data_IF_016762386266
#
_entry.id   IF_016762386266
#
_cell.length_a   1.000
_cell.length_b   1.000
_cell.length_c   1.000
_cell.angle_alpha   90.00
_cell.angle_beta   90.00
_cell.angle_gamma   90.00
#
_symmetry.space_group_name_H-M   'P 1'
#
loop_
_entity.id
_entity.type
_entity.pdbx_description
1 polymer ?
#
# COMPACT_ATOMS: atom_id res chain seq x y z
N UNK A 1 -43.42 -17.69 38.40
CA UNK A 1 -42.36 -17.13 38.81
C UNK A 1 -42.26 -16.66 37.23
N UNK A 2 -42.08 -15.20 37.58
CA UNK A 2 -42.32 -13.91 35.71
C UNK A 2 -40.94 -14.47 34.96
N UNK A 3 -41.82 -14.60 34.04
CA UNK A 3 -41.08 -14.40 32.50
C UNK A 3 -40.15 -13.47 32.80
N UNK A 4 -38.47 -13.39 32.94
CA UNK A 4 -37.71 -12.50 32.56
C UNK A 4 -38.10 -11.93 31.11
N UNK A 5 -38.11 -10.84 31.27
CA UNK A 5 -38.01 -9.99 29.58
C UNK A 5 -36.40 -9.96 29.04
N UNK A 6 -35.61 -10.74 28.37
CA UNK A 6 -34.83 -10.41 28.16
C UNK A 6 -34.52 -9.03 27.50
N UNK A 7 -33.78 -7.74 27.70
CA UNK A 7 -33.67 -6.81 26.96
C UNK A 7 -32.69 -7.38 25.42
N UNK A 8 -34.13 -6.99 24.71
CA UNK A 8 -33.33 -6.84 22.87
C UNK A 8 -32.60 -6.19 22.86
N UNK A 9 -31.42 -6.74 22.74
CA UNK A 9 -29.75 -5.79 21.79
C UNK A 9 -30.50 -5.29 20.87
N UNK A 10 -30.66 -4.60 20.12
CA UNK A 10 -30.86 -3.87 19.12
C UNK A 10 -29.23 -4.02 18.44
N UNK A 11 -28.63 -5.38 17.83
CA UNK A 11 -27.66 -5.21 16.98
C UNK A 11 -27.36 -4.64 16.01
N UNK A 12 -26.53 -2.98 16.02
CA UNK A 12 -26.41 -1.88 15.20
C UNK A 12 -25.85 -2.83 13.66
N UNK A 13 -26.39 -3.41 12.89
CA UNK A 13 -25.74 -3.86 11.60
C UNK A 13 -24.19 -2.84 11.13
N UNK A 14 -23.15 -3.83 11.08
CA UNK A 14 -21.87 -2.96 10.43
C UNK A 14 -22.47 -2.58 9.08
N UNK A 15 -21.95 -1.79 8.38
CA UNK A 15 -21.90 -1.77 6.80
C UNK A 15 -20.41 -1.91 6.16
N UNK A 16 -19.72 -2.97 5.58
CA UNK A 16 -18.63 -3.17 4.77
C UNK A 16 -18.67 -1.58 3.98
N UNK A 17 -16.94 -0.98 4.09
CA UNK A 17 -16.93 -0.18 3.24
C UNK A 17 -15.26 -0.71 2.96
N UNK A 18 -14.96 -0.29 1.19
CA UNK A 18 -14.12 -0.72 0.57
C UNK A 18 -13.57 0.49 0.24
N UNK A 19 -12.14 1.01 0.16
CA UNK A 19 -11.21 2.06 -0.22
C UNK A 19 -10.20 1.49 -1.11
N UNK A 20 -9.80 2.61 -1.67
CA UNK A 20 -8.82 2.29 -2.44
C UNK A 20 -7.76 4.03 -1.92
N UNK A 21 -6.45 2.81 -1.43
CA UNK A 21 -5.73 4.02 -1.09
C UNK A 21 -4.22 3.95 -1.31
N UNK A 22 -3.72 5.39 -1.66
CA UNK A 22 -2.30 5.43 -1.81
C UNK A 22 -1.53 6.03 -0.77
N UNK A 23 -0.70 5.48 -0.43
CA UNK A 23 0.57 6.32 0.06
C UNK A 23 2.36 5.82 -0.12
N UNK A 24 3.19 6.62 0.39
CA UNK A 24 4.25 6.79 0.36
C UNK A 24 4.71 6.26 1.20
N UNK A 25 5.58 5.06 1.07
CA UNK A 25 6.51 4.03 2.09
C UNK A 25 7.51 4.46 2.81
N UNK A 26 7.90 5.67 2.06
CA UNK A 26 9.69 5.84 2.23
C UNK A 26 9.85 6.06 4.27
N UNK A 27 8.90 6.89 4.67
CA UNK A 27 9.23 7.08 5.99
C UNK A 27 8.40 6.14 6.87
N UNK A 28 7.35 5.49 6.62
CA UNK A 28 6.54 4.27 6.89
C UNK A 28 6.42 3.23 7.45
N UNK A 29 6.26 2.83 8.46
CA UNK A 29 6.80 1.14 8.93
C UNK A 29 5.75 -0.13 8.57
N UNK A 30 5.73 0.91 6.83
CA UNK A 30 4.72 -0.50 6.26
C UNK A 30 3.52 -0.12 6.39
N UNK A 31 2.58 -1.48 5.98
CA UNK A 31 0.53 -0.75 6.15
C UNK A 31 0.97 -0.88 7.55
N UNK A 32 1.13 -2.01 8.12
CA UNK A 32 0.54 -2.38 9.83
C UNK A 32 1.99 -2.35 10.18
N UNK A 33 1.84 -1.87 11.84
CA UNK A 33 3.25 -2.07 12.38
C UNK A 33 3.35 -3.54 12.15
N UNK A 34 4.84 -3.90 12.48
CA UNK A 34 5.55 -5.47 12.45
C UNK A 34 6.39 -5.28 13.94
N UNK A 35 6.00 -6.38 14.85
CA UNK A 35 6.23 -6.09 16.52
C UNK A 35 6.88 -7.48 16.13
N UNK A 36 7.81 -7.97 17.51
CA UNK A 36 8.55 -8.93 18.14
C UNK A 36 7.46 -9.90 18.23
N UNK A 37 6.20 -9.69 18.30
CA UNK A 37 5.33 -10.63 19.02
C UNK A 37 4.01 -10.65 18.04
N UNK A 38 4.51 -10.04 17.00
CA UNK A 38 3.92 -10.43 15.76
C UNK A 38 3.35 -9.53 14.89
N UNK A 39 2.01 -8.90 13.51
CA UNK A 39 2.12 -8.00 12.73
C UNK A 39 0.63 -7.29 13.06
N UNK A 40 0.74 -6.69 14.03
CA UNK A 40 -0.80 -5.92 14.53
C UNK A 40 -0.04 -4.69 15.19
N UNK A 41 -0.75 -3.64 14.86
CA UNK A 41 -0.68 -1.95 15.16
C UNK A 41 -1.13 -2.24 16.61
N UNK A 42 -2.11 -3.31 16.99
CA UNK A 42 -2.52 -3.22 18.79
C UNK A 42 -2.34 -5.01 18.97
N UNK A 43 -0.94 -4.46 19.95
CA UNK A 43 -0.77 -6.28 20.41
C UNK A 43 -1.84 -6.78 21.32
N UNK A 44 -2.25 -7.96 21.57
CA UNK A 44 -3.22 -8.21 22.56
C UNK A 44 -2.83 -9.38 23.34
N UNK A 45 -2.71 -8.97 24.54
CA UNK A 45 -2.65 -10.14 26.00
C UNK A 45 -3.56 -11.73 25.63
N UNK A 46 -3.11 -12.51 25.37
CA UNK A 46 -4.08 -13.64 25.81
C UNK A 46 -5.28 -13.27 26.19
N UNK A 47 -5.75 -12.54 27.03
CA UNK A 47 -6.85 -12.55 27.72
C UNK A 47 -7.90 -11.24 27.08
N UNK A 48 -7.24 -10.15 25.72
CA UNK A 48 -7.70 -9.42 25.21
C UNK A 48 -7.88 -8.48 25.69
N UNK A 49 -6.96 -7.94 26.82
CA UNK A 49 -6.42 -6.64 26.83
C UNK A 49 -5.35 -6.25 26.32
N UNK A 50 -5.30 -4.74 26.17
CA UNK A 50 -4.23 -4.21 25.53
C UNK A 50 -3.26 -4.46 26.58
N UNK A 51 -2.02 -5.23 25.15
CA UNK A 51 -0.79 -5.15 25.51
C UNK A 51 0.34 -3.80 25.02
N UNK A 52 0.03 -3.41 23.83
CA UNK A 52 0.39 -2.26 23.35
C UNK A 52 -0.53 -1.78 21.74
N UNK A 53 -0.10 -0.31 22.24
CA UNK A 53 -1.15 0.45 21.44
C UNK A 53 -0.22 0.76 20.66
N UNK A 54 0.24 0.81 19.09
CA UNK A 54 0.73 1.32 18.03
C UNK A 54 0.35 1.97 17.11
N UNK A 55 -1.37 2.68 17.61
CA UNK A 55 -1.97 4.04 16.90
C UNK A 55 -1.15 4.76 16.33
N UNK A 56 -0.49 4.92 17.71
CA UNK A 56 0.83 6.34 17.51
C UNK A 56 2.44 6.04 16.84
N UNK A 57 2.40 4.70 15.89
CA UNK A 57 3.50 4.42 15.21
C UNK A 57 3.18 4.96 13.86
N UNK A 58 3.97 5.67 13.15
CA UNK A 58 4.36 6.18 11.64
C UNK A 58 4.02 4.84 10.64
N UNK A 59 2.58 3.46 10.57
CA UNK A 59 2.57 3.01 9.77
C UNK A 59 0.77 3.72 9.30
N UNK A 60 0.86 2.87 8.00
CA UNK A 60 -0.62 3.40 7.12
C UNK A 60 -2.26 3.26 7.99
N UNK A 61 -1.93 2.03 8.73
CA UNK A 61 -3.28 1.23 9.31
C UNK A 61 -3.12 2.57 10.77
N UNK A 62 -2.10 2.82 11.24
CA UNK A 62 -1.96 3.72 12.75
C UNK A 62 -2.92 4.80 12.39
N UNK A 63 -2.68 5.49 11.03
CA UNK A 63 -2.91 7.13 10.11
C UNK A 63 -4.63 6.50 10.26
N UNK A 64 -5.08 5.68 9.31
CA UNK A 64 -6.11 5.52 9.49
C UNK A 64 -7.13 5.27 10.25
N UNK A 65 -6.97 4.24 11.29
CA UNK A 65 -7.38 4.33 12.70
C UNK A 65 -7.77 5.51 13.17
N UNK A 66 -6.68 6.52 13.23
CA UNK A 66 -6.74 7.61 13.76
C UNK A 66 -7.32 8.60 13.34
N UNK A 67 -7.46 8.37 11.84
CA UNK A 67 -8.52 9.24 11.28
C UNK A 67 -10.02 8.98 11.59
N UNK A 68 -10.28 7.55 11.59
CA UNK A 68 -11.42 7.39 11.65
C UNK A 68 -11.73 6.89 13.54
N UNK A 69 -11.22 7.55 14.22
CA UNK A 69 -11.21 7.88 15.53
C UNK A 69 -11.96 9.19 15.40
N UNK A 70 -11.12 10.23 14.86
CA UNK A 70 -11.88 11.35 14.65
C UNK A 70 -12.98 11.59 14.03
N UNK A 71 -13.45 10.75 13.10
CA UNK A 71 -14.66 10.89 11.93
C UNK A 71 -15.87 10.30 12.40
N UNK A 72 -15.41 9.06 13.14
CA UNK A 72 -16.68 8.11 13.01
C UNK A 72 -16.81 7.87 14.46
N UNK A 73 -15.33 7.85 15.13
CA UNK A 73 -15.42 7.43 16.76
C UNK A 73 -14.94 5.63 17.18
N UNK A 74 -14.09 5.90 18.30
CA UNK A 74 -13.35 4.97 18.86
C UNK A 74 -14.02 3.38 18.95
N UNK A 75 -15.40 3.52 18.86
CA UNK A 75 -16.29 2.50 19.30
C UNK A 75 -17.53 1.68 17.85
N UNK A 76 -17.29 2.72 16.68
CA UNK A 76 -17.86 2.60 15.32
C UNK A 76 -17.43 2.10 14.21
N UNK A 77 -16.15 1.74 14.34
CA UNK A 77 -15.57 0.78 13.17
C UNK A 77 -14.62 -0.85 13.87
N UNK A 78 -14.85 -1.31 12.98
CA UNK A 78 -14.04 -2.70 13.16
C UNK A 78 -13.45 -3.24 11.91
N UNK A 79 -13.36 -4.40 11.99
CA UNK A 79 -12.41 -5.17 11.00
C UNK A 79 -11.83 -4.67 9.85
N UNK A 80 -10.76 -3.98 10.01
CA UNK A 80 -10.02 -3.24 9.28
C UNK A 80 -9.08 -4.51 8.75
N UNK A 81 -9.02 -4.66 6.78
CA UNK A 81 -8.36 -5.47 6.83
C UNK A 81 -7.67 -5.14 5.10
N UNK A 82 -6.53 -5.23 4.63
CA UNK A 82 -6.15 -5.02 3.70
C UNK A 82 -5.83 -5.81 2.27
N UNK A 83 -5.88 -5.52 0.90
CA UNK A 83 -5.78 -6.42 0.41
C UNK A 83 -4.43 -7.35 0.14
N UNK A 84 -3.67 -6.66 0.57
CA UNK A 84 -1.77 -6.50 0.40
C UNK A 84 -1.29 -5.92 1.10
N UNK A 85 -0.59 -6.81 2.28
CA UNK A 85 0.60 -5.93 3.05
C UNK A 85 1.66 -5.49 2.62
N UNK A 86 2.29 -4.70 2.80
CA UNK A 86 3.15 -4.12 2.01
C UNK A 86 4.23 -3.48 3.35
N UNK A 87 5.76 -4.26 3.12
CA UNK A 87 6.58 -3.43 4.42
C UNK A 87 7.12 -2.24 4.25
N UNK A 88 8.32 -2.12 5.35
CA UNK A 88 8.46 -0.68 5.61
C UNK A 88 9.47 -0.26 4.43
N UNK A 89 9.14 0.83 4.09
CA UNK A 89 9.32 1.68 2.74
C UNK A 89 8.99 1.06 1.50
N UNK A 90 7.88 0.61 1.26
CA UNK A 90 7.04 0.03 0.23
C UNK A 90 6.22 1.00 -0.19
N UNK A 91 5.70 0.91 -0.84
CA UNK A 91 4.72 2.16 -1.65
C UNK A 91 3.71 1.40 -2.06
N UNK A 92 2.71 2.52 -2.08
CA UNK A 92 1.33 1.82 -2.80
C UNK A 92 0.74 2.94 -3.37
N UNK A 93 0.36 2.49 -4.92
CA UNK A 93 -0.55 4.14 -5.92
C UNK A 93 -1.90 3.52 -5.80
N UNK A 94 -2.37 2.01 -5.52
CA UNK A 94 -3.87 1.78 -5.28
C UNK A 94 -3.61 0.80 -4.72
N UNK A 95 -3.56 0.75 -3.31
CA UNK A 95 -3.83 -0.89 -2.60
C UNK A 95 -5.23 -0.46 -2.00
N UNK A 96 -5.96 -1.88 -1.57
CA UNK A 96 -6.98 -1.53 -1.38
C UNK A 96 -7.63 -2.30 0.33
N UNK A 97 -8.29 -1.91 1.11
CA UNK A 97 -8.90 -1.92 2.39
C UNK A 97 -10.15 -1.87 2.34
N UNK A 98 -10.97 -2.85 3.61
CA UNK A 98 -12.41 -2.96 4.55
C UNK A 98 -12.22 -2.82 5.65
N UNK A 99 -13.15 -1.54 6.11
CA UNK A 99 -13.44 -1.47 7.30
C UNK A 99 -15.08 -1.47 7.15
N UNK A 100 -15.54 -2.25 8.57
CA UNK A 100 -16.71 -2.08 9.06
C UNK A 100 -17.18 -0.84 9.64
N UNK A 101 -18.57 -0.23 9.32
CA UNK A 101 -18.47 0.98 10.05
C UNK A 101 -20.48 1.08 10.33
N UNK A 102 -20.27 1.33 11.65
CA UNK A 102 -21.54 1.66 12.22
C UNK A 102 -22.91 2.73 11.61
N UNK A 103 -23.35 2.97 11.09
CA UNK A 103 -24.77 4.02 10.68
C UNK A 103 -25.06 5.13 12.19
N UNK A 104 -24.54 6.55 10.99
CA UNK A 104 -25.19 7.50 12.03
C UNK A 104 -26.34 7.50 12.53
N UNK A 105 -26.59 7.68 13.42
CA UNK A 105 -28.04 8.19 14.53
C UNK A 105 -28.11 9.80 14.24
N UNK A 106 -29.02 9.58 13.44
CA UNK A 106 -30.12 11.54 13.38
C UNK A 106 -30.76 11.80 14.16
N UNK A 107 -30.79 12.50 14.68
CA UNK A 107 -31.59 13.16 15.76
C UNK A 107 -33.16 13.78 14.95
N UNK A 108 -34.05 13.14 14.18
CA UNK A 108 -35.07 14.48 13.60
C UNK A 108 -35.15 15.72 14.76
N UNK A 109 -34.56 16.73 13.62
CA UNK A 109 -34.91 18.06 14.32
C UNK A 109 -36.85 18.06 14.56
N UNK A 110 -37.42 18.25 15.70
CA UNK A 110 -39.03 18.75 15.41
C UNK A 110 -39.42 20.59 15.08
N UNK A 111 -39.74 19.98 13.90
CA UNK A 111 -40.05 21.39 13.03
C UNK A 111 -41.13 21.84 14.09
N UNK A 112 -41.07 23.21 14.90
CA UNK A 112 -42.19 24.01 15.86
C UNK A 112 -43.39 23.60 15.38
N UNK A 113 -44.21 23.39 15.86
CA UNK A 113 -45.11 23.70 16.41
C UNK A 113 -45.61 23.61 17.70
N UNK A 114 -45.40 24.33 18.42
CA UNK A 114 -46.27 24.07 20.07
C UNK A 114 -47.30 23.78 20.18
N UNK A 115 -47.45 22.94 20.58
CA UNK A 115 -48.49 22.61 21.30
C UNK A 115 -48.76 20.68 21.73
N UNK A 116 -48.67 20.75 23.02
CA UNK A 116 -49.22 18.86 23.40
C UNK A 116 -48.41 18.49 23.96
N UNK A 117 -47.65 18.38 25.11
CA UNK A 117 -46.81 17.38 26.15
C UNK A 117 -47.71 15.70 25.79
N UNK A 118 -47.35 14.80 25.10
CA UNK A 118 -47.53 13.49 25.25
C UNK A 118 -46.56 12.58 24.28
N UNK A 119 -46.57 11.66 25.45
CA UNK A 119 -45.44 10.93 25.56
C UNK A 119 -44.91 9.79 24.42
N UNK A 120 -43.88 10.18 23.44
CA UNK A 120 -43.92 9.48 22.58
C UNK A 120 -41.94 9.80 22.20
N UNK A 121 -42.06 8.32 22.29
CA UNK A 121 -40.31 7.76 22.07
C UNK A 121 -40.23 7.93 20.69
N UNK A 122 -38.92 8.97 20.23
CA UNK A 122 -38.31 9.71 19.55
C UNK A 122 -37.48 8.44 18.26
N UNK A 123 -38.34 8.14 16.87
CA UNK A 123 -38.34 7.37 16.50
C UNK A 123 -36.48 7.66 16.17
N UNK A 124 -35.77 7.16 16.06
CA UNK A 124 -34.12 7.28 15.84
C UNK A 124 -34.06 6.84 14.50
N UNK A 125 -34.12 7.70 13.74
CA UNK A 125 -33.44 7.04 11.92
C UNK A 125 -32.29 6.77 12.02
N UNK A 126 -31.40 5.40 11.27
CA UNK A 126 -30.44 5.67 11.35
C UNK A 126 -30.26 5.34 9.95
N UNK A 127 -28.84 6.37 9.58
CA UNK A 127 -28.75 7.02 8.41
C UNK A 127 -26.96 6.43 7.76
N UNK A 128 -27.21 5.22 6.91
CA UNK A 128 -25.69 4.82 6.84
C UNK A 128 -24.88 6.08 6.00
N UNK A 129 -23.47 5.98 6.15
CA UNK A 129 -22.71 6.85 5.57
C UNK A 129 -22.64 7.19 3.70
N UNK A 130 -22.31 7.93 3.22
CA UNK A 130 -22.26 7.81 1.77
C UNK A 130 -20.60 7.82 1.68
N UNK A 131 -20.43 7.16 1.12
CA UNK A 131 -19.30 6.72 0.58
C UNK A 131 -18.09 8.05 -0.03
N UNK A 132 -18.89 9.36 -0.30
CA UNK A 132 -17.66 9.99 -0.81
C UNK A 132 -17.46 10.92 0.59
N UNK A 133 -18.74 10.76 1.21
CA UNK A 133 -18.44 11.44 2.64
C UNK A 133 -16.86 10.75 3.63
N UNK A 134 -16.73 9.68 3.34
CA UNK A 134 -15.98 9.05 4.12
C UNK A 134 -14.73 9.54 3.85
N UNK A 135 -14.57 9.32 2.01
CA UNK A 135 -13.05 9.76 1.98
C UNK A 135 -12.96 11.12 2.24
N UNK A 136 -13.80 11.94 2.02
CA UNK A 136 -13.49 13.69 2.15
C UNK A 136 -13.16 13.72 3.86
N UNK A 137 -14.16 13.26 4.47
CA UNK A 137 -14.00 12.84 6.46
C UNK A 137 -12.48 12.13 6.46
N UNK A 138 -12.05 11.60 6.11
CA UNK A 138 -10.69 10.54 6.24
C UNK A 138 -9.82 11.15 5.88
N UNK A 139 -9.70 11.76 4.21
CA UNK A 139 -8.58 12.65 3.85
C UNK A 139 -8.86 13.81 5.03
N UNK A 140 -9.59 14.21 5.11
CA UNK A 140 -9.67 15.85 6.14
C UNK A 140 -8.72 15.66 7.45
N UNK A 141 -8.65 14.54 8.14
CA UNK A 141 -8.44 13.95 9.46
C UNK A 141 -6.93 13.85 8.97
N UNK A 142 -6.48 12.74 8.03
CA UNK A 142 -5.19 12.45 7.33
C UNK A 142 -4.29 14.01 7.15
N UNK A 143 -4.49 14.82 6.84
CA UNK A 143 -3.73 15.55 6.51
C UNK A 143 -3.34 16.40 7.68
N UNK A 144 -4.01 15.83 8.67
CA UNK A 144 -4.05 16.60 10.01
C UNK A 144 -3.05 15.91 11.19
N UNK A 145 -3.12 14.87 10.80
CA UNK A 145 -2.71 13.93 12.07
C UNK A 145 -1.19 14.21 11.22
N UNK A 146 -0.45 14.97 12.33
CA UNK A 146 1.17 15.04 12.31
C UNK A 146 1.73 13.55 12.11
N UNK A 147 3.22 13.85 11.31
CA UNK A 147 4.10 12.78 11.55
C UNK A 147 4.63 12.87 12.80
N UNK A 148 4.97 12.35 13.56
CA UNK A 148 5.85 11.90 14.99
C UNK A 148 6.97 11.28 14.12
N UNK A 149 8.23 12.10 14.42
CA UNK A 149 9.82 11.98 14.15
C UNK A 149 10.12 10.16 14.84
N UNK A 150 10.70 9.62 14.34
CA UNK A 150 10.80 8.09 14.94
C UNK A 150 11.36 7.91 16.17
N UNK A 151 11.32 8.95 16.97
CA UNK A 151 12.42 8.99 18.20
C UNK A 151 11.09 9.23 18.72
N UNK A 152 11.46 8.55 20.37
CA UNK A 152 10.50 7.96 21.55
C UNK A 152 9.54 7.02 21.44
N UNK A 153 9.80 6.39 20.73
CA UNK A 153 9.02 4.80 21.62
C UNK A 153 9.37 3.95 22.44
N UNK A 154 10.34 4.80 23.49
CA UNK A 154 11.39 4.08 23.95
C UNK A 154 11.26 4.88 25.91
N UNK A 155 10.03 5.72 26.15
CA UNK A 155 10.00 6.24 27.43
C UNK A 155 8.68 5.80 28.08
N UNK A 156 8.57 4.06 28.62
CA UNK A 156 7.78 3.70 29.61
C UNK A 156 7.07 4.51 30.18
N UNK A 157 7.59 6.21 30.64
CA UNK A 157 7.28 6.76 31.88
C UNK A 157 6.89 8.15 31.20
N UNK A 158 6.46 8.22 30.08
CA UNK A 158 5.59 9.18 29.42
C UNK A 158 4.15 9.01 30.00
N UNK A 159 3.34 9.91 30.49
CA UNK A 159 1.87 10.05 30.97
C UNK A 159 1.13 9.80 29.49
N UNK A 160 0.09 8.97 30.04
CA UNK A 160 -1.14 8.94 28.44
C UNK A 160 -1.21 10.13 28.09
N UNK A 161 -1.40 10.55 27.05
CA UNK A 161 -1.90 11.72 26.56
C UNK A 161 -3.28 11.81 26.92
N UNK A 162 -3.84 12.44 27.91
CA UNK A 162 -4.95 12.46 28.55
C UNK A 162 -6.07 13.07 27.59
N UNK A 163 -7.27 12.24 27.22
CA UNK A 163 -8.41 13.02 27.07
C UNK A 163 -9.02 14.23 27.79
N UNK A 164 -8.73 15.28 26.62
CA UNK A 164 -9.58 16.45 26.61
C UNK A 164 -9.21 17.22 25.61
N UNK A 165 -8.84 16.74 24.28
CA UNK A 165 -9.48 17.75 23.27
C UNK A 165 -10.70 17.78 22.79
N UNK A 166 -11.37 18.60 23.42
CA UNK A 166 -13.02 18.96 22.56
C UNK A 166 -12.03 20.21 22.13
N UNK A 167 -12.18 19.94 20.67
CA UNK A 167 -12.14 20.98 20.37
C UNK A 167 -13.55 21.29 19.55
N UNK A 168 -14.01 22.63 19.89
CA UNK A 168 -14.59 23.32 19.45
C UNK A 168 -14.19 23.89 18.00
N UNK A 169 -14.82 23.35 17.09
CA UNK A 169 -14.37 23.27 15.53
C UNK A 169 -15.02 24.99 15.56
N UNK A 170 -14.09 25.92 16.41
CA UNK A 170 -14.06 27.45 15.84
C UNK A 170 -12.90 28.10 14.97
N UNK A 171 -12.80 28.32 13.95
CA UNK A 171 -12.52 29.17 13.19
C UNK A 171 -10.95 28.76 13.30
N UNK A 172 -10.27 27.83 13.18
CA UNK A 172 -8.85 28.04 12.84
C UNK A 172 -8.47 27.80 11.55
N UNK A 173 -7.46 28.90 11.94
CA UNK A 173 -6.65 29.82 10.51
C UNK A 173 -6.62 28.66 9.23
N UNK A 174 -7.49 29.05 8.06
CA UNK A 174 -7.11 27.78 7.57
C UNK A 174 -5.71 27.60 6.41
N UNK A 175 -4.30 28.56 6.44
CA UNK A 175 -3.72 28.31 5.53
C UNK A 175 -2.01 28.20 6.29
N UNK A 176 -1.78 28.01 7.21
CA UNK A 176 -0.17 27.49 7.60
C UNK A 176 -0.12 26.24 8.16
N UNK A 177 -0.34 25.14 7.78
CA UNK A 177 -0.21 23.88 8.19
C UNK A 177 0.46 22.95 6.86
N UNK A 178 1.60 22.01 6.68
CA UNK A 178 1.98 21.39 6.00
C UNK A 178 0.94 20.43 5.39
N UNK A 179 0.95 19.96 4.16
CA UNK A 179 0.02 19.32 3.26
C UNK A 179 1.02 17.38 3.89
N UNK A 180 0.64 17.18 4.76
CA UNK A 180 1.53 16.21 5.38
C UNK A 180 0.78 14.23 4.54
N UNK A 181 0.53 14.39 3.16
CA UNK A 181 -0.23 13.33 2.66
C UNK A 181 0.67 12.67 2.18
N UNK A 182 0.97 11.78 2.72
CA UNK A 182 1.84 10.55 2.65
C UNK A 182 0.73 9.56 2.56
N UNK A 183 -0.45 9.33 3.12
CA UNK A 183 -1.85 8.66 3.05
C UNK A 183 -2.74 9.45 2.08
N UNK A 184 -3.34 8.50 1.41
CA UNK A 184 -4.50 9.56 0.63
C UNK A 184 -5.56 8.33 0.29
N UNK A 185 -7.21 8.20 1.10
CA UNK A 185 -7.89 7.60 -0.25
C UNK A 185 -8.24 8.31 -0.82
N UNK A 186 -8.58 7.31 -2.27
CA UNK A 186 -8.86 7.75 -3.55
C UNK A 186 -10.03 7.44 -3.68
N UNK A 187 -10.77 6.22 -3.86
CA UNK A 187 -12.06 6.30 -3.68
C UNK A 187 -12.70 5.28 -2.48
N UNK A 188 -14.14 5.18 -2.38
CA UNK A 188 -14.49 4.13 -1.65
C UNK A 188 -16.26 3.55 -2.23
N UNK A 189 -16.20 2.70 -2.21
CA UNK A 189 -17.64 1.87 -2.03
C UNK A 189 -18.18 1.17 -0.96
N UNK A 190 -19.75 0.68 -1.16
CA UNK A 190 -20.06 0.09 -0.09
C UNK A 190 -19.84 -1.66 -0.45
N UNK A 191 -19.39 -2.52 0.21
CA UNK A 191 -18.68 -3.69 -0.24
C UNK A 191 -20.09 -4.37 -0.71
N UNK A 192 -20.03 -5.39 -1.87
CA UNK A 192 -20.87 -6.43 -2.37
C UNK A 192 -21.42 -6.75 -1.30
N UNK A 193 -22.70 -7.42 -0.81
CA UNK A 193 -23.21 -8.47 0.37
C UNK A 193 -22.83 -9.30 -0.46
N UNK A 194 -22.59 -9.84 -1.74
CA UNK A 194 -22.39 -11.21 -2.32
C UNK A 194 -21.47 -10.69 -4.01
N UNK A 195 -20.08 -11.18 -4.04
CA UNK A 195 -19.78 -11.41 -5.17
C UNK A 195 -19.90 -13.29 -5.95
N UNK A 196 -20.70 -13.17 -6.55
CA UNK A 196 -20.77 -14.14 -7.55
C UNK A 196 -19.78 -13.95 -8.59
N UNK A 197 -19.04 -15.06 -8.02
CA UNK A 197 -17.46 -14.70 -9.05
C UNK A 197 -17.40 -15.17 -11.11
N UNK A 198 -17.53 -14.21 -11.00
CA UNK A 198 -17.64 -14.54 -12.51
C UNK A 198 -16.73 -15.39 -13.11
N UNK A 199 -17.09 -15.86 -14.48
CA UNK A 199 -17.01 -17.46 -14.90
C UNK A 199 -15.86 -16.96 -15.99
N UNK A 200 -14.62 -18.12 -16.24
CA UNK A 200 -13.85 -18.53 -17.11
C UNK A 200 -12.23 -18.42 -15.99
N UNK A 201 -11.70 -19.33 -16.31
CA UNK A 201 -11.05 -20.73 -16.76
C UNK A 201 -10.31 -21.47 -15.62
N UNK A 202 -10.37 -23.08 -15.38
CA UNK A 202 -9.12 -23.59 -14.95
C UNK A 202 -8.74 -25.10 -15.85
N UNK A 203 -7.93 -25.40 -16.24
CA UNK A 203 -7.76 -26.48 -17.61
C UNK A 203 -7.80 -27.90 -16.38
N UNK A 204 -7.84 -28.20 -15.04
CA UNK A 204 -7.84 -29.63 -14.77
C UNK A 204 -8.39 -29.73 -13.08
N UNK A 205 -8.68 -28.65 -12.14
CA UNK A 205 -9.14 -28.31 -11.24
C UNK A 205 -9.15 -30.04 -9.91
N UNK A 206 -8.26 -30.04 -9.17
CA UNK A 206 -7.97 -30.01 -7.39
C UNK A 206 -8.27 -28.81 -6.97
N UNK A 207 -9.47 -28.98 -6.19
CA UNK A 207 -10.90 -27.61 -6.59
C UNK A 207 -11.26 -27.56 -5.14
N UNK A 208 -10.71 -27.79 -4.24
CA UNK A 208 -11.26 -28.11 -2.81
C UNK A 208 -11.28 -26.42 -2.21
N UNK A 209 -10.62 -25.51 -2.40
CA UNK A 209 -10.70 -23.63 -1.72
C UNK A 209 -10.71 -22.69 -2.81
N UNK A 210 -11.61 -23.22 -4.32
CA UNK A 210 -12.20 -22.25 -4.32
C UNK A 210 -13.86 -21.72 -3.79
N UNK A 211 -13.32 -20.75 -3.04
CA UNK A 211 -14.34 -20.10 -2.15
C UNK A 211 -15.62 -21.07 -2.11
N UNK A 212 -15.82 -21.83 -1.32
CA UNK A 212 -16.71 -23.22 -1.83
C UNK A 212 -17.63 -22.95 -1.12
N UNK A 213 -17.79 -21.57 -0.49
CA UNK A 213 -19.24 -20.90 0.56
C UNK A 213 -19.78 -19.81 -0.14
N UNK A 214 -19.70 -19.21 -1.08
CA UNK A 214 -19.93 -17.86 -1.42
C UNK A 214 -19.62 -16.58 -0.49
N UNK A 215 -18.68 -17.20 0.14
CA UNK A 215 -18.22 -16.22 1.34
C UNK A 215 -18.44 -14.19 0.96
N UNK A 216 -19.14 -13.77 2.02
CA UNK A 216 -19.24 -12.21 1.94
C UNK A 216 -17.89 -11.77 1.35
N UNK A 217 -18.11 -10.49 0.34
CA UNK A 217 -16.91 -9.81 0.17
C UNK A 217 -15.81 -9.61 0.59
N UNK A 218 -14.66 -10.24 1.03
CA UNK A 218 -13.26 -9.53 1.83
C UNK A 218 -12.02 -9.55 0.69
N UNK A 219 -12.02 -8.04 1.39
CA UNK A 219 -10.69 -7.41 -0.06
C UNK A 219 -9.12 -8.44 -0.09
N UNK A 220 -8.88 -9.21 0.68
CA UNK A 220 -7.96 -10.04 0.47
C UNK A 220 -8.48 -11.16 0.22
N UNK A 221 -9.30 -12.12 -0.07
CA UNK A 221 -9.56 -13.70 -0.57
C UNK A 221 -10.49 -13.06 -2.00
N UNK A 222 -10.73 -12.06 -2.02
CA UNK A 222 -11.63 -11.75 -3.02
C UNK A 222 -10.72 -10.91 -4.28
N UNK A 223 -9.40 -10.67 -3.76
CA UNK A 223 -8.68 -9.98 -4.88
C UNK A 223 -7.76 -10.92 -6.25
N UNK A 224 -7.90 -10.64 -7.02
CA UNK A 224 -7.91 -11.96 -8.40
C UNK A 224 -6.74 -11.63 -8.75
N UNK A 225 -6.00 -10.38 -8.85
CA UNK A 225 -4.88 -10.34 -9.22
C UNK A 225 -4.07 -8.96 -8.13
N UNK A 226 -2.54 -8.84 -8.32
CA UNK A 226 -1.82 -7.87 -8.21
C UNK A 226 -1.06 -7.43 -8.41
N UNK A 227 -0.91 -6.19 -8.98
CA UNK A 227 0.41 -5.67 -9.63
C UNK A 227 1.11 -4.65 -8.53
N UNK A 228 2.39 -5.43 -9.23
CA UNK A 228 3.84 -4.62 -8.62
C UNK A 228 4.38 -3.78 -9.62
N UNK A 229 4.94 -3.21 -9.49
CA UNK A 229 5.82 -2.33 -10.13
C UNK A 229 7.21 -2.19 -9.15
N UNK A 230 8.54 -2.42 -9.98
CA UNK A 230 9.69 -1.97 -9.44
C UNK A 230 10.64 -1.21 -10.20
N UNK A 231 10.54 -0.12 -9.88
CA UNK A 231 11.33 0.94 -10.36
C UNK A 231 12.50 1.24 -10.21
N UNK A 232 13.68 1.02 -10.82
CA UNK A 232 15.14 1.78 -11.04
C UNK A 232 15.71 2.46 -11.55
N UNK A 233 16.25 3.61 -11.10
CA UNK A 233 17.04 4.85 -11.49
C UNK A 233 18.17 4.18 -12.27
N UNK A 234 17.83 4.51 -13.66
CA UNK A 234 19.41 3.73 -14.10
C UNK A 234 19.95 5.08 -15.12
N UNK A 235 21.35 5.57 -14.43
CA UNK A 235 21.84 6.81 -15.50
C UNK A 235 23.48 5.94 -15.84
N UNK A 236 22.88 6.54 -17.26
CA UNK A 236 24.13 6.24 -18.41
C UNK A 236 25.37 7.30 -17.85
N UNK A 237 26.59 6.81 -17.22
CA UNK A 237 27.55 7.99 -17.10
C UNK A 237 28.20 8.37 -18.99
N UNK A 238 27.56 9.78 -18.48
CA UNK A 238 28.28 11.18 -19.80
C UNK A 238 29.83 11.16 -18.68
N UNK A 239 30.66 11.19 -19.31
CA UNK A 239 32.45 11.19 -18.87
C UNK A 239 32.47 12.51 -18.25
N UNK A 240 31.38 13.16 -17.30
CA UNK A 240 31.45 13.83 -16.80
C UNK A 240 32.71 13.58 -15.36
N UNK A 241 33.54 14.50 -15.17
CA UNK A 241 34.51 14.45 -13.97
C UNK A 241 34.12 15.04 -12.59
N UNK A 242 32.92 14.49 -12.79
CA UNK A 242 32.04 14.68 -10.89
C UNK A 242 31.02 14.03 -10.77
N UNK A 243 31.21 12.80 -10.12
CA UNK A 243 30.27 11.24 -9.88
C UNK A 243 29.07 11.63 -9.48
N UNK A 244 29.34 12.65 -7.78
CA UNK A 244 28.50 12.56 -6.93
C UNK A 244 27.29 13.17 -6.67
N UNK A 245 26.53 13.80 -7.97
CA UNK A 245 25.74 14.89 -8.24
C UNK A 245 24.72 14.40 -9.22
N UNK A 246 25.05 14.20 -10.50
CA UNK A 246 24.47 13.67 -11.74
C UNK A 246 23.58 12.10 -11.18
N UNK A 247 23.68 11.36 -10.29
CA UNK A 247 23.13 10.41 -9.90
C UNK A 247 22.33 10.84 -9.24
N UNK A 248 22.09 11.84 -8.19
CA UNK A 248 20.46 11.90 -7.67
C UNK A 248 20.19 12.83 -7.73
N UNK A 249 18.60 12.24 -8.18
CA UNK A 249 17.48 12.85 -8.84
C UNK A 249 16.67 12.59 -7.21
N UNK A 250 17.21 14.09 -6.72
CA UNK A 250 16.27 14.07 -5.11
C UNK A 250 14.83 14.33 -5.05
N UNK A 251 14.46 14.03 -6.42
CA UNK A 251 12.94 13.97 -6.02
C UNK A 251 12.78 12.44 -6.09
N UNK A 252 13.79 11.30 -6.29
CA UNK A 252 13.33 9.86 -6.67
C UNK A 252 14.03 8.96 -5.66
N UNK A 253 14.85 9.88 -4.54
CA UNK A 253 15.82 9.19 -3.74
C UNK A 253 15.13 7.79 -2.72
N UNK A 254 13.96 8.79 -2.57
CA UNK A 254 13.03 7.70 -1.60
C UNK A 254 11.75 6.86 -2.14
N UNK A 255 11.95 6.53 -4.02
CA UNK A 255 11.40 5.78 -4.99
C UNK A 255 11.89 5.03 -5.78
N UNK A 256 12.98 4.90 -5.92
CA UNK A 256 13.58 3.96 -6.72
C UNK A 256 15.20 3.55 -6.14
N UNK A 257 15.33 2.23 -7.04
CA UNK A 257 16.17 2.03 -6.37
C UNK A 257 17.71 2.30 -7.49
N UNK A 258 18.48 2.77 -6.53
CA UNK A 258 19.60 3.58 -7.65
C UNK A 258 21.03 2.11 -7.40
N UNK A 259 21.19 1.82 -8.97
CA UNK A 259 22.44 0.64 -8.75
C UNK A 259 23.58 1.59 -9.38
N UNK A 260 24.90 1.14 -8.52
CA UNK A 260 25.68 2.19 -8.32
C UNK A 260 27.15 1.00 -8.14
N UNK A 261 28.15 0.62 -9.12
CA UNK A 261 29.38 -0.50 -8.91
C UNK A 261 30.27 0.60 -7.55
N UNK A 262 31.24 0.36 -6.34
CA UNK A 262 32.10 0.38 -5.77
C UNK A 262 33.02 2.09 -6.34
N UNK A 263 33.12 1.97 -7.86
CA UNK A 263 33.68 2.82 -8.41
C UNK A 263 32.81 4.27 -8.65
N UNK A 264 31.37 3.92 -8.52
CA UNK A 264 30.78 4.85 -8.66
C UNK A 264 30.39 4.31 -10.38
N UNK A 265 30.46 3.66 -10.91
CA UNK A 265 30.33 3.44 -12.62
C UNK A 265 28.95 2.43 -12.24
N UNK A 266 28.23 2.73 -13.76
CA UNK A 266 26.87 1.62 -13.79
C UNK A 266 27.11 1.28 -14.93
N UNK A 267 27.15 0.06 -14.64
CA UNK A 267 27.04 -1.62 -16.11
C UNK A 267 25.78 -0.98 -16.80
N UNK A 268 25.54 -1.29 -17.62
CA UNK A 268 24.32 -0.97 -18.90
C UNK A 268 23.38 -2.20 -17.89
N UNK A 269 22.51 -2.16 -17.88
CA UNK A 269 21.51 -3.45 -17.43
C UNK A 269 20.69 -4.19 -18.97
N UNK A 270 21.02 -5.27 -19.03
CA UNK A 270 20.77 -5.57 -20.28
C UNK A 270 19.61 -6.17 -19.77
N UNK A 271 18.36 -5.34 -20.43
CA UNK A 271 17.07 -5.58 -20.79
C UNK A 271 16.34 -7.16 -20.93
N UNK A 272 17.26 -7.54 -22.20
CA UNK A 272 16.26 -8.78 -23.12
C UNK A 272 16.89 -9.58 -22.66
N UNK A 273 18.32 -10.19 -21.74
CA UNK A 273 18.53 -11.03 -21.16
C UNK A 273 17.70 -10.80 -19.34
N UNK A 274 17.57 -10.02 -19.09
CA UNK A 274 16.48 -9.65 -17.86
C UNK A 274 15.44 -10.43 -18.44
N UNK A 275 14.14 -10.20 -19.72
CA UNK A 275 12.88 -10.08 -20.11
C UNK A 275 13.22 -11.72 -20.02
N UNK A 276 14.12 -12.64 -20.72
CA UNK A 276 14.42 -14.10 -20.64
C UNK A 276 14.82 -14.77 -19.43
N UNK A 277 15.18 -14.12 -18.59
CA UNK A 277 15.45 -14.49 -17.34
C UNK A 277 13.46 -14.42 -16.45
N UNK A 278 13.42 -13.44 -17.12
CA UNK A 278 11.80 -13.12 -16.38
C UNK A 278 10.64 -14.60 -16.70
N UNK A 279 11.01 -14.86 -17.98
CA UNK A 279 10.10 -15.73 -18.86
C UNK A 279 10.22 -16.87 -17.89
N UNK A 280 10.94 -17.86 -17.43
CA UNK A 280 11.28 -18.30 -16.09
C UNK A 280 10.25 -18.25 -14.77
N UNK A 281 9.98 -17.20 -14.30
CA UNK A 281 9.62 -16.83 -13.47
C UNK A 281 7.42 -17.56 -13.57
N UNK A 282 7.03 -17.13 -14.99
CA UNK A 282 5.92 -17.22 -15.63
C UNK A 282 5.31 -18.24 -14.98
N UNK A 283 3.65 -18.39 -15.20
CA UNK A 283 3.43 -19.80 -14.98
C UNK A 283 2.98 -20.00 -13.00
N UNK A 284 2.24 -21.46 -13.22
CA UNK A 284 2.89 -21.64 -11.40
C UNK A 284 4.12 -22.60 -11.22
N UNK A 285 4.57 -22.50 -10.17
CA UNK A 285 5.71 -22.63 -9.77
C UNK A 285 5.55 -22.45 -8.34
N UNK A 286 6.95 -23.36 -7.29
CA UNK A 286 7.64 -23.19 -6.22
C UNK A 286 8.70 -22.21 -6.14
N UNK A 287 8.16 -21.30 -5.14
CA UNK A 287 8.69 -19.75 -5.07
C UNK A 287 9.88 -20.22 -4.15
N UNK A 288 10.02 -21.22 -3.24
CA UNK A 288 10.46 -21.75 -2.03
C UNK A 288 11.97 -20.68 -2.00
N UNK A 289 12.87 -20.68 -2.77
CA UNK A 289 14.16 -19.85 -3.10
C UNK A 289 13.79 -18.13 -3.22
N UNK A 290 12.85 -18.22 -3.72
CA UNK A 290 12.49 -16.14 -3.57
C UNK A 290 11.53 -15.74 -2.46
N UNK A 291 11.01 -16.80 -0.86
CA UNK A 291 10.44 -16.72 0.09
C UNK A 291 11.47 -16.18 1.22
N UNK A 292 11.05 -15.45 1.88
CA UNK A 292 11.77 -14.51 2.64
C UNK A 292 11.40 -15.36 4.21
N UNK A 293 12.25 -15.59 5.00
CA UNK A 293 12.16 -16.08 6.74
C UNK A 293 10.93 -15.46 6.74
N UNK A 294 10.62 -16.02 7.81
CA UNK A 294 9.23 -15.81 8.66
C UNK A 294 7.24 -15.59 7.85
N UNK A 295 7.53 -15.95 6.42
CA UNK A 295 6.88 -16.05 5.76
C UNK A 295 5.31 -17.47 6.50
N UNK A 296 4.79 -17.18 6.70
CA UNK A 296 3.34 -17.87 7.39
C UNK A 296 2.62 -18.86 6.34
N UNK A 297 2.87 -18.22 4.82
CA UNK A 297 2.08 -18.99 3.96
C UNK A 297 2.71 -20.80 4.41
N UNK A 298 1.50 -21.85 4.49
CA UNK A 298 1.59 -23.31 4.29
C UNK A 298 2.14 -23.61 2.40
N UNK A 299 2.00 -22.96 2.05
CA UNK A 299 2.33 -23.45 0.33
C UNK A 299 3.47 -22.43 -0.21
N UNK A 300 4.36 -22.61 -0.93
CA UNK A 300 5.27 -21.68 -1.40
C UNK A 300 5.23 -21.88 -3.32
N UNK A 301 3.70 -22.26 -3.39
CA UNK A 301 4.24 -22.51 -4.57
C UNK A 301 2.54 -21.36 -4.60
N UNK A 302 2.71 -20.47 -5.99
CA UNK A 302 2.31 -19.26 -6.32
C UNK A 302 1.80 -19.07 -7.84
N UNK A 303 1.42 -18.56 -8.73
CA UNK A 303 1.41 -18.47 -9.71
C UNK A 303 1.27 -16.92 -10.25
N UNK A 304 2.29 -16.86 -11.15
CA UNK A 304 2.66 -15.79 -11.94
C UNK A 304 1.95 -15.43 -13.33
N UNK A 305 1.76 -14.62 -13.47
CA UNK A 305 0.47 -13.89 -15.05
C UNK A 305 1.73 -13.01 -15.94
N UNK A 306 2.55 -12.33 -15.31
CA UNK A 306 3.24 -11.61 -16.09
C UNK A 306 4.51 -11.30 -15.39
N UNK A 307 5.76 -11.51 -15.90
CA UNK A 307 6.54 -10.53 -15.53
C UNK A 307 7.49 -9.91 -16.65
N UNK A 308 7.50 -8.76 -16.78
CA UNK A 308 8.34 -7.74 -17.99
C UNK A 308 9.25 -6.82 -16.87
N UNK A 309 10.23 -6.49 -18.35
CA UNK A 309 11.05 -5.62 -17.58
C UNK A 309 11.18 -4.24 -18.75
N UNK A 310 11.10 -3.18 -18.53
CA UNK A 310 10.73 -1.82 -19.38
C UNK A 310 11.80 -1.22 -19.27
N UNK A 311 12.02 -0.22 -20.39
CA UNK A 311 13.37 0.51 -19.88
C UNK A 311 12.48 2.01 -20.54
N UNK A 312 12.53 2.75 -20.50
CA UNK A 312 11.67 4.30 -20.45
C UNK A 312 12.47 5.42 -20.02
N UNK A 313 12.27 6.30 -21.31
CA UNK A 313 12.96 7.62 -21.05
C UNK A 313 12.66 8.47 -19.40
N UNK A 314 13.27 8.58 -18.25
CA UNK A 314 12.80 9.41 -17.44
C UNK A 314 12.46 10.86 -17.55
N UNK A 315 11.09 10.82 -17.45
CA UNK A 315 10.25 11.79 -17.84
C UNK A 315 10.15 12.68 -16.39
N UNK A 316 11.10 12.47 -15.33
CA UNK A 316 10.90 13.67 -14.39
C UNK A 316 11.46 15.02 -13.95
N UNK A 317 11.39 15.65 -12.94
CA UNK A 317 12.20 17.02 -12.84
C UNK A 317 13.66 16.80 -13.14
N UNK A 318 14.01 17.90 -14.07
CA UNK A 318 15.31 17.72 -14.30
C UNK A 318 15.92 19.23 -13.70
N UNK A 319 16.97 19.24 -13.18
CA UNK A 319 17.53 20.81 -12.55
C UNK A 319 17.68 21.77 -13.64
N UNK A 320 17.57 22.88 -13.81
CA UNK A 320 17.48 23.76 -15.02
C UNK A 320 19.27 23.89 -15.13
N UNK A 321 19.97 23.79 -14.16
CA UNK A 321 21.20 23.65 -14.49
C UNK A 321 22.25 22.47 -15.82
N UNK A 322 21.63 21.30 -16.07
CA UNK A 322 21.40 20.43 -16.36
C UNK A 322 21.46 20.23 -17.69
N UNK A 323 20.05 20.98 -17.97
CA UNK A 323 19.82 21.50 -19.35
C UNK A 323 20.82 22.50 -19.85
N UNK A 324 20.87 23.87 -18.77
CA UNK A 324 22.13 24.40 -19.11
C UNK A 324 23.54 23.89 -19.84
N UNK A 325 23.92 22.76 -19.28
CA UNK A 325 25.18 22.28 -19.99
C UNK A 325 24.89 21.89 -21.19
N UNK A 326 23.68 21.99 -21.91
CA UNK A 326 23.62 21.35 -23.28
C UNK A 326 22.83 21.98 -24.03
N UNK A 327 23.24 23.54 -23.79
CA UNK A 327 22.19 24.81 -24.71
C UNK A 327 23.34 25.31 -24.75
N UNK A 328 24.37 25.10 -25.72
CA UNK A 328 25.01 25.93 -26.52
C UNK A 328 24.11 26.27 -27.79
N UNK A 329 23.34 27.85 -27.63
CA UNK A 329 22.79 28.58 -28.85
C UNK A 329 21.88 27.94 -28.85
N UNK A 330 20.81 28.22 -28.40
CA UNK A 330 18.93 28.32 -28.96
C UNK A 330 18.42 29.21 -28.29
N UNK A 331 17.73 30.46 -28.46
CA UNK A 331 17.62 31.40 -27.99
C UNK A 331 15.65 31.21 -27.72
N UNK A 332 15.07 30.43 -28.20
CA UNK A 332 13.62 30.11 -28.06
C UNK A 332 13.31 28.51 -27.86
N UNK A 333 12.59 28.24 -26.78
CA UNK A 333 12.23 26.81 -26.53
C UNK A 333 10.29 26.94 -26.74
N UNK A 334 10.17 27.06 -28.13
CA UNK A 334 8.66 26.71 -28.02
C UNK A 334 7.97 25.62 -27.91
N UNK A 335 8.96 24.47 -27.70
CA UNK A 335 8.39 23.27 -27.46
C UNK A 335 8.71 22.25 -26.16
N UNK A 336 7.94 21.87 -25.08
CA UNK A 336 8.69 21.51 -24.11
C UNK A 336 9.17 19.80 -24.26
N UNK A 337 8.83 19.09 -25.28
CA UNK A 337 9.39 18.13 -26.24
C UNK A 337 10.52 18.36 -26.87
N UNK A 338 10.97 19.53 -27.07
CA UNK A 338 12.25 19.44 -27.42
C UNK A 338 13.53 20.28 -26.47
N UNK A 339 13.34 20.10 -25.33
CA UNK A 339 14.28 20.53 -24.47
C UNK A 339 15.71 19.08 -24.61
N UNK A 340 16.68 19.64 -24.51
CA UNK A 340 18.06 19.06 -24.40
C UNK A 340 17.45 18.16 -23.02
N UNK A 341 17.04 17.27 -22.62
CA UNK A 341 17.16 16.51 -21.33
C UNK A 341 18.28 15.56 -22.11
N UNK A 342 19.56 15.42 -21.26
CA UNK A 342 20.32 14.68 -21.73
C UNK A 342 20.30 13.44 -21.68
N UNK A 343 20.16 12.40 -22.82
CA UNK A 343 19.53 11.04 -23.04
C UNK A 343 20.45 10.04 -22.04
N UNK A 344 20.44 10.45 -20.65
CA UNK A 344 21.33 9.95 -19.55
C UNK A 344 20.75 8.96 -18.62
N UNK A 345 19.45 9.29 -18.53
CA UNK A 345 18.92 8.45 -17.34
C UNK A 345 17.52 8.18 -18.19
N UNK A 346 17.74 6.76 -17.42
CA UNK A 346 16.70 5.83 -18.28
C UNK A 346 16.01 5.39 -16.83
N UNK A 347 14.60 5.07 -16.51
CA UNK A 347 13.96 3.99 -15.52
C UNK A 347 13.82 2.95 -16.41
N UNK A 348 14.07 1.84 -15.48
CA UNK A 348 13.87 0.55 -15.50
C UNK A 348 12.44 0.62 -14.89
N UNK A 349 11.58 0.00 -15.84
CA UNK A 349 10.39 -0.76 -14.78
C UNK A 349 10.72 -2.00 -14.82
N UNK A 350 10.29 -3.37 -13.81
CA UNK A 350 9.75 -4.10 -13.86
C UNK A 350 8.70 -4.35 -13.12
N UNK A 351 7.87 -5.00 -14.36
CA UNK A 351 5.92 -5.29 -13.92
C UNK A 351 6.10 -6.92 -13.43
N UNK A 352 5.27 -7.07 -12.04
CA UNK A 352 4.94 -7.98 -11.99
C UNK A 352 4.11 -8.41 -11.46
N UNK A 353 2.94 -9.50 -11.97
CA UNK A 353 1.58 -9.87 -11.69
C UNK A 353 1.18 -10.87 -11.79
N UNK A 354 0.44 -11.12 -10.53
CA UNK A 354 -0.02 -12.50 -10.28
C UNK A 354 -0.93 -12.45 -9.44
N UNK A 355 -1.53 -14.03 -9.07
CA UNK A 355 -2.82 -13.89 -7.64
C UNK A 355 -2.09 -13.31 -6.38
N UNK A 356 -0.88 -14.19 -6.05
CA UNK A 356 -0.84 -13.92 -4.79
C UNK A 356 1.03 -13.94 -4.81
N UNK A 357 1.51 -13.08 -3.74
CA UNK A 357 2.93 -13.30 -3.75
C UNK A 357 3.21 -13.93 -2.28
N UNK A 358 4.34 -14.33 -1.72
CA UNK A 358 5.17 -14.98 -1.12
C UNK A 358 5.33 -13.49 -0.23
N UNK A 359 6.22 -13.74 1.44
CA UNK A 359 6.56 -12.82 1.69
C UNK A 359 8.04 -12.43 0.87
N UNK A 360 8.68 -11.41 1.05
CA UNK A 360 9.88 -10.73 0.07
C UNK A 360 9.87 -11.13 -1.44
N UNK A 361 9.02 -12.44 -1.87
CA UNK A 361 8.84 -12.34 -3.29
C UNK A 361 9.24 -11.81 -4.27
N UNK A 362 8.47 -10.52 -4.63
CA UNK A 362 8.70 -9.02 -5.53
C UNK A 362 10.24 -9.21 -5.55
N UNK A 363 10.46 -8.70 -4.23
CA UNK A 363 12.28 -7.83 -3.66
C UNK A 363 12.83 -8.70 -4.21
N UNK A 364 13.10 -10.41 -3.80
CA UNK A 364 14.04 -11.44 -4.49
C UNK A 364 14.38 -11.42 -5.79
N UNK A 365 12.87 -11.93 -6.78
CA UNK A 365 12.51 -11.65 -7.70
C UNK A 365 13.49 -10.55 -8.59
N UNK A 366 13.29 -9.51 -7.72
CA UNK A 366 14.06 -8.15 -9.03
C UNK A 366 15.53 -8.40 -8.80
N UNK A 367 15.82 -8.77 -7.62
CA UNK A 367 17.08 -8.51 -7.32
C UNK A 367 18.19 -9.78 -8.14
N UNK A 368 17.37 -10.89 -8.55
CA UNK A 368 18.04 -12.23 -9.26
C UNK A 368 17.72 -11.48 -10.47
N UNK A 369 16.92 -10.88 -11.30
CA UNK A 369 16.75 -10.37 -12.47
C UNK A 369 17.79 -8.87 -12.35
N UNK A 370 18.26 -8.35 -11.87
CA UNK A 370 19.59 -7.42 -11.63
C UNK A 370 20.36 -7.78 -11.98
N UNK A 371 20.70 -8.93 -10.82
CA UNK A 371 22.07 -9.57 -11.25
C UNK A 371 22.29 -10.30 -12.38
N UNK A 372 20.89 -10.68 -13.72
CA UNK A 372 21.21 -11.18 -14.58
C UNK A 372 21.45 -9.64 -15.14
N UNK A 373 20.89 -8.80 -15.53
CA UNK A 373 20.98 -7.47 -16.09
C UNK A 373 22.32 -7.37 -16.36
N UNK A 374 23.04 -7.63 -14.56
CA UNK A 374 24.28 -6.78 -14.53
C UNK A 374 25.23 -8.03 -15.48
N UNK A 375 24.98 -9.16 -15.88
CA UNK A 375 26.24 -10.27 -15.91
C UNK A 375 26.46 -11.30 -14.94
N UNK A 376 26.12 -11.36 -13.97
CA UNK A 376 26.31 -11.36 -12.93
C UNK A 376 26.02 -13.35 -12.60
N UNK A 377 24.81 -13.02 -13.18
CA UNK A 377 23.94 -14.93 -13.68
C UNK A 377 23.47 -14.58 -15.04
N UNK A 378 23.28 -15.98 -15.46
CA UNK A 378 22.83 -15.94 -16.71
C UNK A 378 21.17 -16.26 -16.66
N UNK A 379 20.24 -16.10 -17.65
CA UNK A 379 19.12 -16.64 -17.25
C UNK A 379 18.85 -18.14 -17.44
N UNK A 380 19.60 -19.08 -17.27
CA UNK A 380 19.47 -20.25 -17.27
C UNK A 380 19.76 -20.29 -15.43
N UNK A 381 20.58 -19.94 -14.89
CA UNK A 381 20.94 -19.34 -13.23
C UNK A 381 19.31 -19.30 -12.98
N UNK A 382 18.71 -18.51 -12.88
CA UNK A 382 17.32 -18.31 -13.30
C UNK A 382 16.44 -19.36 -12.61
N UNK A 383 16.60 -20.38 -13.83
CA UNK A 383 15.63 -21.36 -13.79
C UNK A 383 16.48 -22.40 -12.72
N UNK A 384 18.22 -22.66 -12.71
CA UNK A 384 18.22 -23.59 -11.25
C UNK A 384 18.43 -23.24 -10.19
N UNK A 385 18.27 -21.92 -9.81
CA UNK A 385 17.86 -21.29 -8.42
C UNK A 385 16.12 -22.00 -8.13
N UNK A 386 15.20 -21.46 -9.35
CA UNK A 386 13.48 -22.43 -9.30
C UNK A 386 13.81 -23.58 -8.16
N UNK A 387 14.69 -24.45 -8.79
CA UNK A 387 14.54 -25.70 -9.11
C UNK A 387 15.66 -26.21 -7.94
N UNK A 388 16.15 -25.42 -7.18
CA UNK A 388 16.93 -25.62 -5.75
C UNK A 388 16.07 -25.74 -4.51
N UNK A 389 15.00 -24.74 -5.33
CA UNK A 389 14.02 -24.58 -4.14
C UNK A 389 15.06 -24.12 -2.49
N UNK A 390 15.71 -23.59 -2.61
CA UNK A 390 16.28 -22.58 -1.45
C UNK A 390 17.17 -21.63 -1.59
N UNK A 391 16.43 -20.85 -0.53
CA UNK A 391 16.96 -19.24 -0.28
C UNK A 391 18.19 -18.63 -0.43
N UNK A 392 19.08 -20.09 0.28
CA UNK A 392 20.29 -19.32 -0.05
C UNK A 392 20.95 -19.63 -1.32
N UNK A 393 20.31 -19.91 -1.92
CA UNK A 393 20.62 -20.23 -3.63
C UNK A 393 20.34 -18.97 -4.43
N UNK A 394 19.33 -17.79 -3.61
CA UNK A 394 18.99 -16.64 -4.36
C UNK A 394 19.74 -15.78 -4.02
N UNK A 395 20.61 -14.24 -4.40
CA UNK A 395 20.85 -13.17 -4.03
C UNK A 395 20.48 -12.46 -2.95
N UNK A 396 20.89 -11.43 -2.67
CA UNK A 396 20.10 -10.45 -1.40
C UNK A 396 19.11 -9.67 -2.10
N UNK A 397 18.31 -9.49 -1.17
CA UNK A 397 17.12 -8.58 -1.36
C UNK A 397 17.14 -7.52 -1.95
N UNK A 398 16.35 -7.07 -2.97
CA UNK A 398 16.44 -5.62 -3.42
C UNK A 398 15.71 -4.61 -2.30
N UNK A 399 16.26 -3.53 -2.19
CA UNK A 399 15.27 -2.26 -1.45
C UNK A 399 13.86 -1.83 -1.32
N UNK A 400 13.36 -1.91 -0.92
CA UNK A 400 12.21 -1.76 -0.41
C UNK A 400 11.47 0.07 -0.95
N UNK A 401 12.58 0.99 -1.24
CA UNK A 401 11.75 1.71 -1.52
C UNK A 401 11.81 2.08 -3.26
N UNK A 402 12.13 1.03 -4.16
CA UNK A 402 11.98 0.87 -5.76
C UNK A 402 10.65 0.26 -5.68
N UNK A 403 9.82 -0.51 -4.70
CA UNK A 403 8.45 -1.60 -4.80
C UNK A 403 7.31 -0.40 -4.50
N UNK A 404 6.27 -0.90 -5.16
CA UNK A 404 5.29 -0.14 -5.71
C UNK A 404 4.46 -1.35 -5.88
N UNK A 405 2.95 -1.27 -5.10
CA UNK A 405 1.85 -2.11 -5.01
C UNK A 405 1.14 -0.49 -6.10
N UNK A 406 1.35 -1.32 -7.23
CA UNK A 406 0.54 -0.47 -8.55
C UNK A 406 -1.47 -0.41 -8.25
N UNK A 407 -1.90 -1.88 -8.34
CA UNK A 407 -3.23 -1.91 -8.27
C UNK A 407 -3.26 -3.72 -7.93
N UNK A 408 -4.90 -3.45 -7.29
CA UNK A 408 -5.42 -5.05 -7.08
C UNK A 408 -6.59 -5.01 -7.31
N UNK A 409 -7.01 -6.15 -7.93
CA UNK A 409 -8.22 -5.97 -9.16
C UNK A 409 -9.23 -7.21 -8.00
N UNK A 410 -10.90 -7.09 -8.12
CA UNK A 410 -11.61 -7.57 -7.36
C UNK A 410 -12.50 -8.16 -8.43
N UNK A 411 -11.84 -9.20 -9.65
CA UNK A 411 -13.33 -9.29 -10.77
C UNK A 411 -13.74 -7.87 -11.17
N UNK A 412 -15.56 -7.93 -11.27
CA UNK A 412 -15.93 -7.08 -12.13
C UNK A 412 -16.21 -5.71 -10.67
N UNK A 413 -15.79 -5.86 -9.57
CA UNK A 413 -16.34 -5.02 -8.68
C UNK A 413 -15.27 -4.03 -8.66
N UNK A 414 -15.38 -2.53 -9.38
CA UNK A 414 -14.61 -1.73 -9.68
C UNK A 414 -15.36 -0.16 -8.63
N UNK A 415 -14.50 0.77 -8.28
CA UNK A 415 -14.76 1.40 -6.94
C UNK A 415 -13.97 2.98 -6.93
#
# INVERSE_FOLDING_TARGET
>A
MPFIRTPTYCYRAYTRYVFAVQYHGGKMLGFSYQGPSGENCIVYNPDKSIQADLRGVESVEGRLRRALDLLVGENNYQNIQVSSRTDRGVHAWRNTLQVDIRPRNQKKKKKGSDDDADNHTSARTTKQWKPKNLVDGINFYLSRIPSLPPSKAEDENSPPLHKNVRNKASKANFYNLPLNNNVTILSSAVAPDIITPNQNYDPSLPEDEYNPKGLPFDVRFTATRRTYAYRILHSYAIEAKSPSYYHSQPFELDRVWRIHDDKGNIGELDIETMNRAASHFIGRRDFTSFRGKGCQRSTPVTTLDEVVVHRERYHGVVPAFMLASGMENSSSVSNCDSLPIPDTFNMITIVIKGKSFLYHQVRNMVACLVEVGQGRLTPEDVKEILEKKDRGAAPGMAPAQGLFLVDVEHGDFRF
#
